data_IF_996458855143
#
_entry.id   IF_996458855143
#
_cell.length_a   1.000
_cell.length_b   1.000
_cell.length_c   1.000
_cell.angle_alpha   90.00
_cell.angle_beta   90.00
_cell.angle_gamma   90.00
#
_symmetry.space_group_name_H-M   'P 1'
#
loop_
_entity.id
_entity.type
_entity.pdbx_description
1 polymer ?
#
# COMPACT_ATOMS: atom_id res chain seq x y z
N UNK A 1 -16.04 25.00 -2.32
CA UNK A 1 -17.36 24.19 -2.12
C UNK A 1 -16.91 23.23 -1.33
N UNK A 2 -17.40 22.63 -0.34
CA UNK A 2 -17.13 22.08 0.66
C UNK A 2 -17.45 20.55 -0.48
N UNK A 3 -16.59 19.70 -0.57
CA UNK A 3 -17.20 18.55 -1.63
C UNK A 3 -17.69 17.93 -0.77
N UNK A 4 -18.92 17.52 -1.32
CA UNK A 4 -19.72 16.50 -0.50
C UNK A 4 -19.06 14.81 -0.06
N UNK A 5 -19.08 14.70 0.98
CA UNK A 5 -18.13 13.56 1.33
C UNK A 5 -18.87 12.19 1.84
N UNK A 6 -18.82 10.87 1.88
CA UNK A 6 -19.15 10.15 2.30
C UNK A 6 -18.55 9.09 3.05
N UNK A 7 -18.74 8.44 4.45
CA UNK A 7 -18.24 7.19 5.63
C UNK A 7 -18.07 6.30 5.21
N UNK A 8 -16.96 5.04 5.09
CA UNK A 8 -17.39 3.91 5.62
C UNK A 8 -16.39 3.63 6.56
N UNK A 9 -16.86 2.36 7.45
CA UNK A 9 -15.67 1.96 8.70
C UNK A 9 -15.51 0.50 8.51
N UNK A 10 -14.29 0.41 8.57
CA UNK A 10 -13.57 -1.01 8.39
C UNK A 10 -13.14 -1.33 9.85
N UNK A 11 -13.24 -2.88 10.50
CA UNK A 11 -12.11 -2.80 11.60
C UNK A 11 -10.52 -3.15 10.91
N UNK A 12 -9.60 -3.50 11.86
CA UNK A 12 -7.98 -3.46 11.73
C UNK A 12 -7.95 -4.52 10.41
N UNK A 13 -8.74 -5.47 9.83
CA UNK A 13 -8.34 -6.16 9.06
C UNK A 13 -9.20 -5.61 7.81
N UNK A 14 -9.23 -4.71 7.63
CA UNK A 14 -10.24 -3.71 6.29
C UNK A 14 -12.21 -4.23 6.17
N UNK A 15 -12.00 -5.07 6.97
CA UNK A 15 -13.82 -5.81 6.49
C UNK A 15 -14.54 -4.39 7.07
N UNK A 16 -15.44 -4.47 6.17
CA UNK A 16 -16.39 -3.48 5.97
C UNK A 16 -17.50 -3.65 7.50
N UNK A 17 -17.96 -2.43 7.96
CA UNK A 17 -18.64 -2.42 9.45
C UNK A 17 -19.36 -1.36 9.37
N UNK A 18 -20.65 -1.87 10.20
CA UNK A 18 -21.56 -0.44 10.71
C UNK A 18 -20.79 0.25 11.26
N UNK A 19 -22.03 1.38 11.39
CA UNK A 19 -21.46 2.63 12.37
C UNK A 19 -21.66 2.24 13.97
N UNK A 20 -22.64 1.64 14.30
CA UNK A 20 -23.38 0.84 15.13
C UNK A 20 -22.70 0.04 15.85
N UNK A 21 -21.42 -1.26 15.03
CA UNK A 21 -20.66 -1.62 15.68
C UNK A 21 -19.13 -1.16 16.20
N UNK A 22 -18.97 -0.32 15.73
CA UNK A 22 -18.02 0.33 16.32
C UNK A 22 -17.46 0.32 17.74
N UNK A 23 -18.35 0.36 18.79
CA UNK A 23 -17.94 -0.25 20.02
C UNK A 23 -17.57 -1.47 20.87
N UNK A 24 -17.65 -2.62 19.39
CA UNK A 24 -17.12 -3.92 19.75
C UNK A 24 -15.54 -4.15 19.26
N UNK A 25 -15.26 -3.31 18.87
CA UNK A 25 -13.89 -3.46 18.03
C UNK A 25 -13.01 -2.40 18.97
N UNK A 26 -11.63 -3.11 19.14
CA UNK A 26 -10.47 -1.89 19.62
C UNK A 26 -10.30 -1.57 18.96
N UNK A 27 -9.99 -1.43 17.64
CA UNK A 27 -9.33 -0.82 16.56
C UNK A 27 -10.11 -0.89 15.66
N UNK A 28 -10.04 0.51 14.59
CA UNK A 28 -11.40 0.49 13.62
C UNK A 28 -10.75 1.61 12.87
N UNK A 29 -11.24 1.78 11.17
CA UNK A 29 -10.84 2.82 10.09
C UNK A 29 -11.86 3.83 9.90
N UNK A 30 -12.03 4.88 9.82
CA UNK A 30 -13.07 5.72 9.24
C UNK A 30 -12.07 6.21 7.94
N UNK A 31 -12.91 5.47 6.70
CA UNK A 31 -12.46 5.88 5.15
C UNK A 31 -13.22 6.80 4.53
N UNK A 32 -13.11 7.95 4.57
CA UNK A 32 -13.75 9.17 3.34
C UNK A 32 -13.49 9.36 2.30
N UNK A 33 -14.62 9.60 1.48
CA UNK A 33 -14.54 9.54 0.10
C UNK A 33 -15.04 10.10 0.03
N UNK A 34 -15.52 10.90 -1.65
CA UNK A 34 -15.86 11.92 -2.71
C UNK A 34 -17.28 10.94 -2.74
N UNK A 35 -18.37 12.06 -2.28
CA UNK A 35 -19.13 11.33 -3.32
C UNK A 35 -19.57 11.27 -4.12
N UNK A 36 -19.09 11.95 -5.34
CA UNK A 36 -19.42 12.19 -7.13
C UNK A 36 -18.29 11.35 -7.36
N UNK A 37 -17.51 11.51 -7.09
CA UNK A 37 -16.23 10.41 -7.52
C UNK A 37 -16.10 8.95 -7.05
N UNK A 38 -16.14 8.80 -5.79
CA UNK A 38 -16.62 8.01 -4.90
C UNK A 38 -14.92 7.42 -4.66
N UNK A 39 -14.19 8.21 -4.51
CA UNK A 39 -12.71 8.09 -4.73
C UNK A 39 -12.36 8.31 -3.28
N UNK A 40 -11.31 6.92 -2.90
CA UNK A 40 -10.87 7.27 -1.25
C UNK A 40 -9.89 8.71 -1.34
N UNK A 41 -10.80 9.54 -0.20
CA UNK A 41 -9.51 10.74 0.32
C UNK A 41 -9.25 10.78 1.01
N UNK A 42 -9.31 9.80 2.34
CA UNK A 42 -8.49 9.66 4.11
C UNK A 42 -9.03 8.39 4.00
N UNK A 43 -7.99 7.89 5.34
CA UNK A 43 -8.50 7.14 5.59
C UNK A 43 -7.86 7.48 7.59
N UNK A 44 -8.57 7.27 8.44
CA UNK A 44 -8.13 7.68 9.62
C UNK A 44 -8.37 6.10 10.54
N UNK A 45 -7.07 6.17 11.23
CA UNK A 45 -6.96 5.31 11.94
C UNK A 45 -7.50 5.56 14.11
N UNK A 46 -8.11 4.27 14.10
CA UNK A 46 -8.52 4.73 15.74
C UNK A 46 -8.01 3.48 16.60
N UNK A 47 -8.03 3.89 18.08
CA UNK A 47 -7.72 2.62 18.64
C UNK A 47 -8.59 3.11 20.29
N UNK A 48 -9.26 2.02 20.87
CA UNK A 48 -10.34 2.29 22.22
C UNK A 48 -9.24 1.59 22.77
N UNK A 49 -9.04 2.62 24.12
CA UNK A 49 -8.28 1.83 25.32
C UNK A 49 -9.71 1.42 26.39
N UNK A 50 -9.27 -0.28 26.54
CA UNK A 50 -10.14 -1.50 26.93
C UNK A 50 -10.79 -0.64 28.32
N UNK A 51 -9.69 0.10 29.10
CA UNK A 51 -10.30 0.73 30.35
C UNK A 51 -11.24 1.84 30.29
N UNK A 52 -10.82 2.99 29.83
CA UNK A 52 -11.32 4.40 29.76
C UNK A 52 -12.27 4.59 28.84
N UNK A 53 -12.28 3.11 28.03
CA UNK A 53 -13.47 3.18 26.54
C UNK A 53 -13.12 4.39 25.53
N UNK A 54 -12.23 5.29 26.19
CA UNK A 54 -11.54 6.10 25.33
C UNK A 54 -10.94 6.02 23.77
N UNK A 55 -11.80 6.84 22.90
CA UNK A 55 -10.99 6.34 21.38
C UNK A 55 -10.05 7.37 21.39
N UNK A 56 -8.88 7.13 20.91
CA UNK A 56 -7.68 7.71 20.29
C UNK A 56 -7.54 7.92 18.86
N UNK A 57 -7.08 8.64 18.24
CA UNK A 57 -7.15 9.25 16.56
C UNK A 57 -5.57 8.29 16.75
N UNK A 58 -5.13 7.41 15.73
CA UNK A 58 -3.40 6.63 15.43
C UNK A 58 -3.07 7.33 14.21
N UNK A 59 -3.77 8.28 13.28
CA UNK A 59 -2.66 8.67 12.29
C UNK A 59 -3.93 8.27 10.83
N UNK A 60 -3.02 8.36 9.79
CA UNK A 60 -3.59 7.89 9.12
C UNK A 60 -3.51 7.88 7.62
N UNK A 61 -3.60 7.79 6.84
CA UNK A 61 -3.56 8.45 5.13
C UNK A 61 -4.13 9.37 4.38
N UNK A 62 -3.41 10.06 3.92
CA UNK A 62 -4.44 10.68 2.87
C UNK A 62 -4.12 10.68 1.54
N UNK A 63 -5.26 10.99 0.42
CA UNK A 63 -5.08 10.96 -0.98
C UNK A 63 -5.63 11.87 -1.63
N UNK A 64 -4.30 12.72 -2.07
CA UNK A 64 -4.48 14.46 -2.72
C UNK A 64 -5.16 13.63 -4.87
N UNK A 65 -5.66 14.64 -4.64
CA UNK A 65 -5.99 14.81 -5.96
C UNK A 65 -5.17 16.20 -6.52
N UNK A 66 -4.94 15.86 -8.18
CA UNK A 66 -3.90 16.89 -8.73
C UNK A 66 -3.70 18.01 -8.13
N UNK A 67 -4.75 18.52 -7.97
CA UNK A 67 -5.46 20.25 -7.85
C UNK A 67 -5.07 20.51 -6.14
N UNK A 68 -4.41 19.11 -5.74
CA UNK A 68 -4.52 19.78 -3.79
C UNK A 68 -3.06 20.57 -3.46
N UNK A 69 -2.87 21.39 -2.65
CA UNK A 69 -1.62 22.09 -1.99
C UNK A 69 -1.27 21.19 -1.16
N UNK A 70 -0.02 19.82 -1.96
CA UNK A 70 0.65 18.86 -0.85
C UNK A 70 1.39 19.30 0.27
N UNK A 71 1.82 21.14 0.74
CA UNK A 71 2.35 21.17 1.94
C UNK A 71 1.17 21.90 2.73
N UNK A 72 0.19 22.61 1.97
CA UNK A 72 -1.00 23.09 3.02
C UNK A 72 -1.79 21.63 3.03
N UNK A 73 -2.04 20.41 2.74
CA UNK A 73 -2.80 19.84 3.46
C UNK A 73 -1.55 18.56 4.18
N UNK A 74 -0.55 18.65 4.45
CA UNK A 74 0.47 18.46 5.00
C UNK A 74 0.52 18.69 6.42
N UNK A 75 0.32 20.72 6.34
CA UNK A 75 0.20 21.41 7.35
C UNK A 75 -0.88 21.33 7.97
N UNK A 76 -2.17 21.26 7.65
CA UNK A 76 -3.63 20.60 8.50
C UNK A 76 -3.28 19.48 9.06
N UNK A 77 -2.65 18.13 8.94
CA UNK A 77 -2.92 17.11 9.60
C UNK A 77 -2.00 16.61 10.83
N UNK A 78 -0.42 17.36 10.20
CA UNK A 78 0.45 17.17 11.14
C UNK A 78 0.84 17.98 12.30
N UNK A 79 0.37 16.92 13.68
CA UNK A 79 0.48 17.53 15.34
C UNK A 79 1.88 17.52 15.26
N UNK A 80 2.11 18.87 16.40
CA UNK A 80 3.51 18.38 16.86
C UNK A 80 3.21 18.52 18.43
N UNK A 81 2.87 17.37 18.53
CA UNK A 81 2.47 16.69 19.97
C UNK A 81 3.17 15.85 20.36
N UNK A 82 3.08 15.59 21.64
CA UNK A 82 4.46 14.53 22.34
C UNK A 82 4.70 13.32 21.55
N UNK A 83 3.20 13.24 21.34
CA UNK A 83 3.03 11.25 20.05
C UNK A 83 2.29 11.88 18.86
N UNK A 84 2.75 12.57 18.37
CA UNK A 84 2.60 12.78 16.60
C UNK A 84 2.40 11.88 16.24
N UNK A 85 1.32 11.71 15.52
CA UNK A 85 0.58 10.58 14.57
C UNK A 85 1.12 10.19 13.45
N UNK A 86 1.49 9.18 12.98
CA UNK A 86 2.07 8.89 11.36
C UNK A 86 0.64 9.25 10.78
N UNK A 87 1.19 10.19 9.78
CA UNK A 87 0.70 10.07 8.63
C UNK A 87 1.46 9.67 7.06
N UNK A 88 0.30 9.34 6.51
CA UNK A 88 1.01 9.37 5.49
C UNK A 88 0.03 9.85 4.14
N UNK A 89 1.03 10.42 3.13
CA UNK A 89 0.41 12.00 2.23
C UNK A 89 0.68 10.96 0.95
N UNK A 90 -0.11 10.07 0.22
CA UNK A 90 -0.60 10.06 -1.00
C UNK A 90 -0.66 10.96 -2.26
N UNK A 91 0.33 11.43 -3.66
CA UNK A 91 0.08 12.19 -4.50
C UNK A 91 0.60 12.07 -5.11
N UNK A 92 0.93 12.74 -6.80
CA UNK A 92 0.65 12.53 -8.34
C UNK A 92 0.10 11.12 -8.25
N UNK A 93 -1.16 10.92 -8.69
CA UNK A 93 -2.06 9.93 -8.92
C UNK A 93 -1.16 9.91 -10.79
N UNK A 94 -1.02 8.35 -11.24
CA UNK A 94 -1.12 8.20 -12.34
C UNK A 94 -1.55 6.57 -12.77
N UNK A 95 -2.51 6.23 -13.46
CA UNK A 95 -3.10 5.38 -13.77
C UNK A 95 -2.95 4.63 -15.28
N UNK A 96 -2.73 3.47 -14.79
CA UNK A 96 -2.36 2.99 -16.60
C UNK A 96 -3.82 2.44 -17.27
N UNK A 97 -4.08 2.42 -18.33
CA UNK A 97 -4.68 1.67 -19.35
C UNK A 97 -5.40 0.23 -18.54
N UNK A 98 -4.66 -0.24 -18.09
CA UNK A 98 -5.45 -1.44 -16.72
C UNK A 98 -6.09 -0.99 -15.54
N UNK A 99 -5.94 0.19 -15.48
CA UNK A 99 -6.46 0.20 -14.12
C UNK A 99 -5.39 0.42 -12.87
N UNK A 100 -4.34 -0.09 -13.37
CA UNK A 100 -3.04 0.05 -12.37
C UNK A 100 -2.72 1.73 -11.93
N UNK A 101 -2.80 1.46 -10.54
CA UNK A 101 -2.84 3.15 -10.11
C UNK A 101 -1.25 3.72 -8.82
N UNK A 102 -0.39 3.75 -9.87
CA UNK A 102 0.56 4.64 -9.07
C UNK A 102 0.37 5.95 -8.33
N UNK A 103 1.12 5.68 -7.06
CA UNK A 103 1.16 6.79 -5.80
C UNK A 103 2.62 7.21 -5.47
N UNK A 104 3.16 8.69 -5.62
CA UNK A 104 4.45 8.97 -4.68
C UNK A 104 3.78 9.25 -3.47
N UNK A 105 4.29 8.72 -1.88
CA UNK A 105 4.10 8.73 -0.57
C UNK A 105 5.18 9.67 0.28
N UNK A 106 4.85 10.48 1.39
CA UNK A 106 5.04 11.01 2.04
C UNK A 106 4.76 10.61 3.13
N UNK A 107 5.96 9.80 3.49
CA UNK A 107 5.73 9.81 5.79
C UNK A 107 6.00 10.24 7.00
N UNK A 108 4.88 11.12 7.46
CA UNK A 108 5.67 11.91 8.70
C UNK A 108 4.89 11.81 10.13
N UNK A 109 5.91 12.15 11.12
CA UNK A 109 5.27 10.92 12.28
C UNK A 109 6.55 12.27 13.29
N UNK A 110 5.24 12.58 14.59
CA UNK A 110 5.90 14.12 15.29
C UNK A 110 6.57 14.83 14.46
N UNK A 111 5.77 15.33 13.25
CA UNK A 111 6.35 16.93 12.53
C UNK A 111 7.50 16.32 11.93
N UNK A 112 7.67 15.08 11.69
CA UNK A 112 9.10 15.62 11.01
C UNK A 112 9.04 14.49 9.66
N UNK A 113 9.38 14.65 8.77
CA UNK A 113 9.16 13.17 7.42
C UNK A 113 10.22 12.60 8.09
N UNK A 114 9.51 11.28 7.89
CA UNK A 114 10.23 9.97 7.75
C UNK A 114 10.43 8.93 7.15
N UNK A 115 9.76 9.01 5.80
CA UNK A 115 9.87 8.71 4.62
C UNK A 115 9.17 9.03 3.29
N UNK A 116 9.67 8.64 2.19
CA UNK A 116 9.29 8.64 0.68
C UNK A 116 9.44 7.36 0.28
N UNK A 117 8.27 7.30 -0.87
CA UNK A 117 8.48 6.14 -1.88
C UNK A 117 7.32 6.16 -3.36
N UNK A 118 7.55 5.20 -3.44
CA UNK A 118 6.61 5.34 -4.69
C UNK A 118 5.52 3.25 -4.51
N UNK A 119 4.52 3.51 -4.94
CA UNK A 119 3.67 2.00 -5.13
C UNK A 119 2.73 2.28 -5.94
N UNK A 120 2.90 1.19 -6.45
CA UNK A 120 1.41 0.43 -7.76
C UNK A 120 0.98 0.06 -6.98
N UNK A 121 -0.85 0.19 -7.67
CA UNK A 121 -1.95 -1.16 -6.69
C UNK A 121 -2.53 -1.03 -7.74
N UNK A 122 -3.05 -2.20 -8.13
CA UNK A 122 -3.89 -3.45 -8.61
C UNK A 122 -5.57 -2.59 -8.46
N UNK A 123 -6.04 -3.29 -9.34
CA UNK A 123 -7.97 -2.68 -9.23
C UNK A 123 -8.72 -2.82 -7.97
N UNK A 124 -7.63 -4.05 -7.30
CA UNK A 124 -8.32 -4.52 -5.86
C UNK A 124 -7.25 -3.81 -4.73
N UNK A 125 -6.79 -2.36 -5.26
CA UNK A 125 -5.72 -2.39 -3.99
C UNK A 125 -4.69 -2.90 -3.60
N UNK A 126 -4.49 -4.16 -3.74
CA UNK A 126 -3.03 -4.82 -3.57
C UNK A 126 -1.38 -4.35 -4.05
N UNK A 127 -0.94 -4.31 -3.04
CA UNK A 127 0.75 -3.78 -4.04
C UNK A 127 1.24 -4.47 -4.92
N UNK A 128 1.41 -4.14 -6.34
CA UNK A 128 1.76 -4.56 -7.04
C UNK A 128 3.19 -4.47 -7.24
N UNK A 129 4.09 -2.89 -6.77
CA UNK A 129 5.14 -2.55 -7.13
C UNK A 129 5.45 -1.74 -6.11
N UNK A 130 6.26 -1.38 -5.57
CA UNK A 130 7.29 -0.38 -4.89
C UNK A 130 8.55 -0.02 -4.35
N UNK A 131 8.82 1.06 -4.45
CA UNK A 131 10.28 1.35 -3.44
C UNK A 131 10.12 2.60 -2.16
N UNK A 132 10.60 2.25 -1.45
CA UNK A 132 11.07 3.91 -0.26
C UNK A 132 12.16 4.54 -1.27
N UNK A 133 12.57 5.65 -1.32
CA UNK A 133 13.27 7.12 -1.86
C UNK A 133 13.81 7.42 -0.66
N UNK A 134 15.16 7.36 -0.34
CA UNK A 134 16.10 7.83 0.41
C UNK A 134 16.06 9.04 0.54
N UNK A 135 16.07 9.54 1.71
CA UNK A 135 15.90 10.87 1.81
C UNK A 135 16.77 12.26 1.46
N UNK A 136 18.00 11.42 1.67
CA UNK A 136 19.37 12.49 1.31
C UNK A 136 19.60 12.37 -0.47
N UNK A 137 19.64 11.04 -0.53
CA UNK A 137 20.29 10.33 -1.62
C UNK A 137 19.07 11.23 -3.01
N UNK A 138 18.04 10.55 -2.41
CA UNK A 138 16.71 10.36 -3.79
C UNK A 138 16.91 9.31 -4.21
N UNK A 139 17.89 8.34 -4.03
CA UNK A 139 18.13 6.88 -4.91
C UNK A 139 16.63 6.08 -4.06
N UNK A 140 16.36 5.40 -4.89
CA UNK A 140 15.40 3.96 -5.09
C UNK A 140 15.80 3.01 -4.17
N UNK A 141 15.12 2.38 -3.05
CA UNK A 141 15.75 1.21 -2.07
C UNK A 141 15.02 0.73 -2.03
N UNK A 142 15.20 -0.92 -1.58
CA UNK A 142 14.12 -1.68 -1.21
C UNK A 142 12.94 -1.97 -2.23
N UNK A 143 13.21 -2.03 -3.57
CA UNK A 143 12.40 -2.32 -4.67
C UNK A 143 12.03 -3.56 -4.64
N UNK A 144 10.58 -3.56 -4.86
CA UNK A 144 10.28 -4.79 -5.07
C UNK A 144 8.84 -5.22 -6.31
N UNK A 145 8.65 -5.83 -6.50
CA UNK A 145 7.51 -6.45 -7.27
C UNK A 145 6.72 -7.50 -7.08
N UNK A 146 4.99 -7.73 -6.77
CA UNK A 146 4.82 -8.70 -6.25
C UNK A 146 4.16 -9.25 -7.40
N UNK A 147 3.75 -10.56 -7.69
CA UNK A 147 2.57 -11.38 -8.20
C UNK A 147 1.59 -11.83 -7.41
N UNK A 148 0.65 -12.20 -7.66
CA UNK A 148 -1.09 -12.25 -7.13
C UNK A 148 -1.56 -13.30 -8.24
N UNK A 149 -1.02 -14.57 -8.07
CA UNK A 149 -2.13 -15.52 -9.08
C UNK A 149 -3.35 -15.54 -8.97
N UNK A 150 -4.08 -16.26 -10.26
CA UNK A 150 -5.61 -16.63 -9.86
C UNK A 150 -5.41 -17.92 -8.97
N UNK A 151 -6.38 -18.02 -8.27
CA UNK A 151 -6.39 -18.89 -7.15
C UNK A 151 -6.92 -20.77 -7.74
N UNK A 152 -7.00 -20.46 -9.33
CA UNK A 152 -6.94 -21.57 -9.58
C UNK A 152 -5.68 -22.81 -10.10
N UNK A 153 -4.77 -22.27 -9.97
CA UNK A 153 -3.53 -22.45 -10.44
C UNK A 153 -2.32 -23.12 -9.30
N UNK A 154 -2.25 -22.20 -8.00
CA UNK A 154 -1.82 -22.51 -6.50
C UNK A 154 -2.93 -22.89 -5.85
N UNK A 155 -2.31 -24.11 -5.15
CA UNK A 155 -2.92 -24.79 -3.84
C UNK A 155 -3.66 -23.33 -2.97
N UNK A 156 -4.73 -23.85 -2.82
CA UNK A 156 -5.72 -22.75 -1.60
C UNK A 156 -5.34 -22.99 -0.71
N UNK A 157 -3.98 -23.23 -0.05
CA UNK A 157 -3.82 -23.24 1.57
C UNK A 157 -3.62 -21.54 2.26
N UNK A 158 -3.70 -20.85 1.64
CA UNK A 158 -3.68 -19.60 1.99
C UNK A 158 -5.06 -18.94 1.42
N UNK A 159 -6.06 -18.65 1.75
CA UNK A 159 -7.29 -18.34 1.49
C UNK A 159 -7.32 -16.71 0.97
N UNK A 160 -6.18 -16.22 1.29
CA UNK A 160 -6.35 -14.80 1.04
C UNK A 160 -5.70 -13.97 0.25
N UNK A 161 -6.51 -13.44 -0.31
CA UNK A 161 -5.84 -12.79 -1.71
C UNK A 161 -5.10 -11.29 -2.25
N UNK A 162 -4.94 -11.61 -0.84
CA UNK A 162 -4.15 -10.01 -0.36
C UNK A 162 -2.40 -10.82 -0.03
N UNK A 163 -1.97 -11.83 0.16
CA UNK A 163 -0.63 -12.35 -0.24
C UNK A 163 -0.44 -12.69 -1.16
N UNK A 164 1.49 -11.99 -1.65
CA UNK A 164 1.73 -12.43 -2.68
C UNK A 164 1.96 -13.82 -3.03
N UNK A 165 1.94 -14.52 -4.39
CA UNK A 165 1.86 -15.62 -4.68
C UNK A 165 4.00 -15.86 -4.85
N UNK A 166 4.02 -14.90 -5.38
CA UNK A 166 5.47 -14.43 -5.75
C UNK A 166 5.81 -13.35 -5.46
N UNK A 167 6.99 -13.11 -4.75
CA UNK A 167 7.53 -11.48 -4.83
C UNK A 167 9.06 -11.16 -4.94
N UNK A 168 9.34 -10.33 -5.74
CA UNK A 168 10.70 -10.18 -6.59
C UNK A 168 11.15 -9.03 -5.56
N UNK A 169 12.41 -9.03 -5.14
CA UNK A 169 12.86 -7.93 -4.99
C UNK A 169 14.35 -7.28 -5.81
N UNK A 170 14.47 -6.07 -6.05
CA UNK A 170 15.65 -5.70 -7.22
C UNK A 170 16.61 -4.89 -6.33
N UNK A 171 17.93 -5.31 -6.60
CA UNK A 171 19.00 -4.08 -6.55
C UNK A 171 19.44 -3.03 -6.69
N UNK A 172 20.45 -2.28 -6.23
CA UNK A 172 20.50 -1.11 -7.05
C UNK A 172 20.72 -0.86 -8.11
N UNK A 173 21.16 -1.72 -9.25
CA UNK A 173 21.13 -2.10 -10.47
C UNK A 173 19.37 -2.70 -11.18
N UNK A 174 18.51 -2.26 -10.68
CA UNK A 174 17.55 -2.80 -11.46
C UNK A 174 17.23 -4.09 -11.16
N UNK A 175 18.33 -5.27 -11.10
CA UNK A 175 17.91 -6.30 -11.16
C UNK A 175 17.73 -7.31 -9.99
N UNK A 176 17.11 -8.61 -10.65
CA UNK A 176 16.36 -9.16 -9.66
C UNK A 176 17.87 -9.70 -8.41
N UNK A 177 17.36 -9.73 -7.07
CA UNK A 177 18.24 -9.88 -5.96
C UNK A 177 17.88 -11.00 -5.58
N UNK A 178 16.27 -11.00 -5.22
CA UNK A 178 15.89 -12.43 -4.24
C UNK A 178 14.01 -12.49 -4.71
N UNK A 179 14.05 -14.06 -4.95
CA UNK A 179 12.46 -13.96 -5.27
C UNK A 179 12.28 -15.07 -4.08
N UNK A 180 10.60 -14.58 -3.48
CA UNK A 180 9.98 -14.98 -2.25
C UNK A 180 8.78 -15.77 -2.92
N UNK A 181 8.77 -17.41 -2.76
CA UNK A 181 7.46 -18.61 -3.31
C UNK A 181 7.32 -19.28 -1.85
N UNK A 182 6.12 -18.59 -1.46
CA UNK A 182 5.50 -19.55 -0.43
C UNK A 182 6.75 -19.75 0.83
N UNK A 183 6.79 -18.76 1.20
CA UNK A 183 7.95 -18.14 2.40
C UNK A 183 9.66 -18.79 1.91
N UNK A 184 9.82 -19.86 0.73
CA UNK A 184 11.21 -20.08 0.67
C UNK A 184 11.57 -18.69 -0.39
N UNK A 185 13.32 -18.29 0.10
CA UNK A 185 13.62 -17.89 -0.78
C UNK A 185 14.44 -18.41 -1.79
N UNK A 186 14.62 -18.11 -3.12
CA UNK A 186 15.57 -18.62 -4.56
C UNK A 186 16.14 -17.29 -4.86
N UNK A 187 17.77 -17.57 -5.09
CA UNK A 187 18.21 -16.77 -6.45
C UNK A 187 17.42 -17.00 -7.77
N UNK A 188 17.27 -16.20 -8.87
CA UNK A 188 17.14 -16.24 -10.07
C UNK A 188 17.04 -17.71 -10.54
N UNK A 189 18.38 -18.17 -10.24
CA UNK A 189 18.83 -19.07 -10.90
C UNK A 189 18.18 -20.17 -10.68
N UNK A 190 18.01 -20.23 -9.10
CA UNK A 190 17.29 -21.78 -8.48
C UNK A 190 15.58 -21.17 -8.68
N UNK A 191 15.24 -20.45 -9.21
CA UNK A 191 13.99 -20.05 -9.55
C UNK A 191 13.60 -20.35 -10.58
N UNK A 192 14.38 -20.18 -11.82
CA UNK A 192 14.08 -20.71 -12.86
C UNK A 192 14.53 -22.34 -13.18
N UNK A 193 15.57 -22.89 -12.64
CA UNK A 193 15.70 -24.26 -12.23
C UNK A 193 14.43 -25.00 -12.23
N UNK A 194 13.68 -24.22 -11.24
CA UNK A 194 12.52 -25.11 -10.53
C UNK A 194 11.57 -25.52 -11.47
N UNK A 195 11.03 -26.81 -11.98
CA UNK A 195 10.09 -27.24 -13.14
C UNK A 195 8.43 -26.59 -12.20
N UNK A 196 8.37 -26.73 -11.16
CA UNK A 196 7.03 -26.33 -10.73
C UNK A 196 6.42 -24.71 -11.21
N UNK A 197 7.44 -24.25 -11.01
CA UNK A 197 7.38 -22.58 -10.28
C UNK A 197 7.14 -22.12 -12.26
N UNK A 198 8.14 -22.53 -12.62
CA UNK A 198 8.64 -22.06 -14.09
C UNK A 198 7.29 -22.92 -14.83
N UNK A 199 6.42 -23.68 -14.71
CA UNK A 199 5.29 -24.45 -15.54
C UNK A 199 4.07 -22.79 -14.65
N UNK A 200 4.44 -22.66 -13.57
CA UNK A 200 3.09 -22.02 -13.30
C UNK A 200 3.58 -20.49 -14.03
N UNK A 201 4.53 -20.42 -13.78
CA UNK A 201 5.02 -18.40 -14.12
C UNK A 201 6.40 -18.47 -14.69
N UNK A 202 5.37 -18.50 -16.38
CA UNK A 202 6.27 -18.83 -17.44
C UNK A 202 7.06 -17.33 -17.37
N UNK A 203 8.17 -17.56 -16.85
CA UNK A 203 9.24 -16.33 -16.99
C UNK A 203 9.96 -15.43 -18.21
N UNK A 204 9.57 -15.99 -19.58
CA UNK A 204 10.30 -15.30 -20.74
C UNK A 204 8.45 -14.70 -20.80
N UNK A 205 7.48 -14.89 -20.97
CA UNK A 205 6.29 -14.31 -21.11
C UNK A 205 6.04 -13.66 -20.25
N UNK A 206 6.53 -13.26 -18.54
CA UNK A 206 6.35 -12.34 -17.62
C UNK A 206 7.35 -11.39 -17.51
N UNK A 207 7.73 -10.29 -18.39
CA UNK A 207 9.21 -9.76 -18.79
C UNK A 207 8.62 -8.11 -17.80
N UNK A 208 7.78 -8.28 -17.17
CA UNK A 208 7.36 -6.82 -16.52
C UNK A 208 8.59 -7.42 -15.11
N UNK A 209 8.91 -8.60 -14.72
CA UNK A 209 9.44 -8.59 -13.53
C UNK A 209 10.82 -9.03 -13.75
N UNK A 210 11.65 -8.92 -14.79
CA UNK A 210 12.97 -8.72 -15.02
C UNK A 210 14.22 -7.41 -14.75
N UNK A 211 13.07 -6.70 -14.58
CA UNK A 211 13.89 -5.36 -13.83
C UNK A 211 12.80 -4.61 -12.92
N UNK A 212 13.13 -3.77 -12.14
CA UNK A 212 12.23 -2.73 -11.40
C UNK A 212 12.48 -1.50 -12.17
N UNK A 213 11.16 -1.57 -12.88
CA UNK A 213 9.88 -0.55 -13.48
C UNK A 213 8.94 -0.48 -13.15
N UNK A 214 8.54 0.35 -12.24
CA UNK A 214 7.46 0.13 -11.00
C UNK A 214 5.88 -0.12 -11.97
N UNK A 215 5.97 0.83 -13.00
CA UNK A 215 4.51 0.98 -14.07
C UNK A 215 5.40 0.58 -15.62
N UNK A 216 4.80 0.06 -16.16
CA UNK A 216 4.33 -0.22 -17.58
C UNK A 216 3.35 0.35 -18.17
#
# INVERSE_FOLDING_TARGET
MDADTYIKYTDENNNEILKEQLEKFSEFNCLIYDYNTNELKKIERFSKNYRTQQVEQLGGEVYLSVDENLPEVINNHIDIGAFGKPWTFYYHKETNDKGETQWDSILYRNGSLQGKGSFVFDHRNRKLAGCAIDLLTAIKTDKFKNFYDDTFLFDDEFENETIPTIKFTYNENDHVEEIFFQDEEFSLRDFLDNDEITAKFPWKENAYYHSFEPMF
#
